data_IF_047844679627
#
_entry.id   IF_047844679627
#
_cell.length_a   1.000
_cell.length_b   1.000
_cell.length_c   1.000
_cell.angle_alpha   90.00
_cell.angle_beta   90.00
_cell.angle_gamma   90.00
#
_symmetry.space_group_name_H-M   'P 1'
#
loop_
_entity.id
_entity.type
_entity.pdbx_description
1 polymer ?
#
# COMPACT_ATOMS: atom_id res chain seq x y z
N UNK A 1 12.40 -3.38 -10.45
CA UNK A 1 13.80 -4.17 -10.82
C UNK A 1 14.45 -3.11 -12.17
N UNK A 2 15.58 -3.04 -12.32
CA UNK A 2 16.10 -2.26 -13.10
C UNK A 2 15.56 -2.50 -14.49
N UNK A 3 16.52 -3.86 -14.72
CA UNK A 3 16.47 -4.70 -15.93
C UNK A 3 14.88 -4.54 -16.49
N UNK A 4 13.63 -4.32 -15.97
CA UNK A 4 12.30 -4.21 -15.79
C UNK A 4 11.78 -3.00 -16.47
N UNK A 5 12.63 -2.23 -15.76
CA UNK A 5 11.90 -0.56 -16.44
C UNK A 5 12.95 -0.26 -17.65
N UNK A 6 14.16 -0.92 -17.98
CA UNK A 6 15.06 -0.66 -19.01
C UNK A 6 14.42 -1.33 -20.27
N UNK A 7 13.71 -2.19 -20.41
CA UNK A 7 12.94 -2.74 -21.08
C UNK A 7 11.90 -2.36 -21.27
N UNK A 8 10.51 -2.22 -20.51
CA UNK A 8 9.29 -1.44 -20.63
C UNK A 8 10.14 0.45 -21.08
N UNK A 9 11.27 0.92 -20.79
CA UNK A 9 11.51 2.49 -21.56
C UNK A 9 12.03 1.77 -23.13
N UNK A 10 12.48 0.96 -23.18
CA UNK A 10 12.74 0.97 -24.44
C UNK A 10 11.71 0.04 -25.46
N UNK A 11 10.95 -0.47 -24.78
CA UNK A 11 9.04 -1.19 -25.06
C UNK A 11 8.39 0.12 -25.72
N UNK A 12 8.60 0.94 -24.29
CA UNK A 12 7.89 2.48 -25.03
C UNK A 12 8.55 3.06 -26.00
N UNK A 13 9.62 3.51 -26.24
CA UNK A 13 10.44 4.09 -27.14
C UNK A 13 10.16 3.60 -28.96
N UNK A 14 10.19 2.65 -28.59
CA UNK A 14 10.10 1.73 -29.97
C UNK A 14 8.34 1.68 -30.42
N UNK A 15 7.66 1.78 -29.76
CA UNK A 15 6.07 1.91 -30.34
C UNK A 15 5.22 3.09 -29.70
N UNK A 16 6.02 4.06 -29.59
CA UNK A 16 4.85 5.28 -29.23
C UNK A 16 6.02 7.04 -30.14
N UNK A 17 5.51 7.61 -30.89
CA UNK A 17 5.88 8.77 -31.61
C UNK A 17 6.46 9.69 -30.44
N UNK A 18 7.29 10.64 -30.59
CA UNK A 18 8.18 11.83 -29.63
C UNK A 18 8.24 11.16 -28.16
N UNK A 19 8.41 10.01 -28.41
CA UNK A 19 8.96 9.02 -26.97
C UNK A 19 9.88 10.11 -26.60
N UNK A 20 10.67 10.43 -27.35
CA UNK A 20 12.50 11.49 -26.63
C UNK A 20 11.82 12.58 -25.57
N UNK A 21 10.25 12.56 -25.59
CA UNK A 21 10.03 13.46 -24.79
C UNK A 21 9.83 13.33 -23.44
N UNK A 22 9.13 11.99 -23.32
CA UNK A 22 8.60 11.00 -22.20
C UNK A 22 9.84 10.47 -21.08
N UNK A 23 10.00 11.01 -20.07
CA UNK A 23 11.11 10.39 -18.79
C UNK A 23 10.17 9.69 -18.03
N UNK A 24 10.95 8.40 -17.92
CA UNK A 24 11.10 7.52 -16.96
C UNK A 24 11.30 8.13 -15.59
N UNK A 25 10.77 8.00 -14.72
CA UNK A 25 10.85 8.26 -13.28
C UNK A 25 10.50 7.22 -12.24
N UNK A 26 11.29 6.63 -11.35
CA UNK A 26 10.88 5.85 -10.07
C UNK A 26 11.80 6.23 -9.00
N UNK A 27 11.15 7.14 -8.25
CA UNK A 27 11.75 7.44 -7.02
C UNK A 27 12.16 6.81 -5.89
N UNK A 28 11.21 5.36 -5.91
CA UNK A 28 11.46 4.01 -5.11
C UNK A 28 12.06 3.02 -5.71
N UNK A 29 12.87 3.19 -6.51
CA UNK A 29 13.07 1.74 -6.88
C UNK A 29 14.48 1.15 -5.85
N UNK A 30 14.99 1.54 -5.69
CA UNK A 30 15.57 0.96 -4.17
C UNK A 30 15.01 1.19 -3.01
N UNK A 31 14.42 0.71 -2.74
CA UNK A 31 13.29 1.48 -1.34
C UNK A 31 12.32 0.54 -1.92
N UNK A 32 12.12 0.22 -0.34
CA UNK A 32 10.33 -1.21 -0.19
C UNK A 32 9.41 -0.38 0.25
N UNK A 33 8.47 -0.90 0.90
CA UNK A 33 6.94 -0.26 1.24
C UNK A 33 7.30 1.05 2.64
N UNK A 34 8.08 0.34 3.58
CA UNK A 34 8.42 1.24 4.63
C UNK A 34 9.04 3.04 4.17
N UNK A 35 10.29 2.46 3.44
CA UNK A 35 10.80 3.42 2.60
C UNK A 35 9.89 4.90 2.06
N UNK A 36 9.10 3.91 1.30
CA UNK A 36 7.73 5.03 0.64
C UNK A 36 7.02 5.72 1.72
N UNK A 37 6.53 5.17 2.99
CA UNK A 37 5.94 5.58 3.77
C UNK A 37 6.68 6.24 5.14
N UNK A 38 7.82 6.73 4.95
CA UNK A 38 8.51 7.48 5.88
C UNK A 38 8.65 8.86 4.70
N UNK A 39 9.15 8.69 3.65
CA UNK A 39 8.38 9.51 2.77
C UNK A 39 7.31 10.12 2.33
N UNK A 40 6.36 9.30 2.72
CA UNK A 40 5.05 9.72 3.01
C UNK A 40 4.76 10.83 3.89
N UNK A 41 5.23 10.57 5.05
CA UNK A 41 5.05 11.41 6.00
C UNK A 41 5.79 12.91 6.26
N UNK A 42 7.26 12.29 5.53
CA UNK A 42 8.11 13.93 5.33
C UNK A 42 6.63 14.71 4.54
N UNK A 43 6.34 14.20 2.94
CA UNK A 43 5.33 15.17 2.37
C UNK A 43 4.58 15.55 3.01
N UNK A 44 3.38 14.94 3.43
CA UNK A 44 2.59 15.22 3.92
C UNK A 44 3.00 16.19 5.52
N UNK A 45 3.75 16.15 5.98
CA UNK A 45 3.74 17.29 6.98
C UNK A 45 4.47 18.41 5.78
N UNK A 46 4.96 18.73 5.06
CA UNK A 46 5.37 19.55 4.22
C UNK A 46 4.65 20.01 3.48
N UNK A 47 3.25 19.33 3.68
CA UNK A 47 2.23 20.24 2.14
C UNK A 47 0.99 20.17 3.21
N UNK A 48 1.16 20.01 4.49
CA UNK A 48 0.36 20.30 5.99
C UNK A 48 -1.08 19.61 5.57
N UNK A 49 -0.92 18.21 5.02
CA UNK A 49 -1.78 17.36 4.75
C UNK A 49 -1.50 16.26 5.79
N UNK A 50 -3.13 15.68 6.02
CA UNK A 50 -3.11 14.61 7.38
C UNK A 50 -2.31 13.15 6.38
N UNK A 51 -1.68 12.64 7.12
CA UNK A 51 -1.03 11.21 7.14
C UNK A 51 -2.45 10.13 6.79
N UNK A 52 -3.00 9.97 7.79
CA UNK A 52 -3.92 9.36 8.05
C UNK A 52 -5.38 9.32 7.00
N UNK A 53 -5.45 10.45 6.61
CA UNK A 53 -6.58 11.42 5.46
C UNK A 53 -6.14 10.73 3.74
N UNK A 54 -4.94 10.94 3.78
CA UNK A 54 -4.10 10.25 2.60
C UNK A 54 -4.08 8.89 2.67
N UNK A 55 -3.63 8.38 3.77
CA UNK A 55 -3.65 6.68 3.58
C UNK A 55 -4.75 5.88 3.80
N UNK A 56 -5.39 6.33 4.55
CA UNK A 56 -6.83 5.56 4.66
C UNK A 56 -7.78 5.34 3.23
N UNK A 57 -7.25 5.87 2.06
CA UNK A 57 -7.80 6.13 0.64
C UNK A 57 -6.93 4.94 0.07
N UNK A 58 -5.84 4.74 0.36
CA UNK A 58 -4.54 3.80 -0.74
C UNK A 58 -4.96 1.86 -0.38
N UNK A 59 -5.12 1.21 -1.18
CA UNK A 59 -5.21 -0.05 -0.95
C UNK A 59 -3.58 -0.63 -1.60
N UNK A 60 -3.07 -1.76 -1.49
CA UNK A 60 -2.48 -2.41 -1.73
C UNK A 60 -2.82 -4.08 -1.82
N UNK A 61 -3.90 -4.80 -1.36
CA UNK A 61 -4.64 -6.03 -1.51
C UNK A 61 -4.67 -6.48 -2.63
N UNK A 62 -4.12 -7.74 -3.21
CA UNK A 62 -4.40 -8.14 -4.72
C UNK A 62 -5.31 -9.30 -4.31
N UNK A 63 -6.33 -9.51 -3.12
CA UNK A 63 -7.08 -9.79 -2.64
C UNK A 63 -8.77 -8.87 -3.07
N UNK A 64 -9.82 -9.31 -3.77
CA UNK A 64 -11.32 -8.40 -3.61
C UNK A 64 -11.29 -7.59 -2.36
N UNK A 65 -11.19 -6.60 -2.76
CA UNK A 65 -11.90 -5.87 -1.39
C UNK A 65 -13.73 -5.64 -1.21
N UNK A 66 -13.99 -6.02 0.27
CA UNK A 66 -15.33 -6.36 0.70
C UNK A 66 -15.58 -4.13 0.60
N UNK A 67 -17.17 -4.29 0.22
CA UNK A 67 -17.78 -2.87 0.53
C UNK A 67 -18.96 -2.78 1.37
N UNK A 68 -19.46 -2.10 1.94
CA UNK A 68 -20.79 -2.20 2.41
C UNK A 68 -21.60 -1.12 2.54
N UNK A 69 -22.48 -1.11 1.57
CA UNK A 69 -23.24 -0.02 1.60
C UNK A 69 -24.05 0.50 2.74
N UNK A 70 -23.99 2.42 3.30
CA UNK A 70 -24.36 2.48 4.22
C UNK A 70 -25.27 3.59 3.87
N UNK A 71 -27.02 3.34 3.89
CA UNK A 71 -28.05 3.82 3.62
C UNK A 71 -27.78 5.38 4.50
N UNK A 72 -27.24 5.30 5.50
CA UNK A 72 -27.30 6.78 6.67
C UNK A 72 -26.27 7.16 6.65
N UNK A 73 -25.04 7.06 5.61
CA UNK A 73 -24.25 7.97 5.28
C UNK A 73 -24.29 8.11 3.42
N UNK A 74 -25.13 7.43 2.71
CA UNK A 74 -25.15 7.39 0.99
C UNK A 74 -23.79 6.91 0.96
N UNK A 75 -22.62 6.07 1.51
CA UNK A 75 -21.41 6.10 1.22
C UNK A 75 -20.99 4.46 1.07
N UNK A 76 -20.17 4.02 0.64
CA UNK A 76 -19.90 2.95 0.81
C UNK A 76 -18.59 2.40 1.76
N UNK A 77 -18.41 1.84 3.43
CA UNK A 77 -17.40 0.96 3.76
C UNK A 77 -16.77 0.00 3.03
N UNK A 78 -15.14 0.41 2.70
CA UNK A 78 -14.19 -0.30 2.22
C UNK A 78 -13.17 -1.18 3.45
N UNK A 79 -12.97 -2.13 2.98
CA UNK A 79 -12.16 -2.85 3.47
C UNK A 79 -10.93 -4.04 3.38
N UNK A 80 -10.31 -4.07 3.43
CA UNK A 80 -8.61 -4.56 3.01
C UNK A 80 -8.66 -5.68 3.68
N UNK A 81 -8.26 -7.10 3.16
CA UNK A 81 -7.56 -8.54 3.41
C UNK A 81 -6.41 -8.10 4.16
N UNK A 82 -5.74 -8.86 5.17
CA UNK A 82 -4.36 -9.09 6.16
C UNK A 82 -3.43 -9.71 5.74
N UNK A 83 -4.11 -10.43 4.82
CA UNK A 83 -3.85 -12.07 4.94
C UNK A 83 -2.57 -12.49 3.18
N UNK A 84 -3.10 -11.39 2.24
CA UNK A 84 -2.13 -11.63 1.49
C UNK A 84 -0.60 -10.59 1.15
N UNK A 85 0.26 -11.32 0.50
CA UNK A 85 1.49 -10.84 0.72
C UNK A 85 1.36 -9.24 0.35
N UNK A 86 1.06 -9.18 -0.25
CA UNK A 86 0.94 -7.45 -0.40
C UNK A 86 0.18 -6.78 0.62
N UNK A 87 -0.78 -7.62 1.24
CA UNK A 87 -1.50 -6.36 2.49
C UNK A 87 -0.07 -7.23 4.19
N UNK A 88 0.74 -8.08 4.14
CA UNK A 88 1.90 -8.18 5.15
C UNK A 88 2.52 -7.65 4.74
N UNK A 89 3.60 -7.16 3.63
CA UNK A 89 4.33 -5.80 3.54
C UNK A 89 3.36 -5.08 3.71
N UNK A 90 2.60 -4.58 3.33
CA UNK A 90 1.77 -2.89 3.93
C UNK A 90 2.03 -2.99 5.54
N UNK A 91 1.28 -4.09 6.40
CA UNK A 91 1.20 -3.89 7.52
C UNK A 91 2.55 -4.25 8.08
N UNK A 92 3.57 -5.15 7.87
CA UNK A 92 4.96 -4.97 8.30
C UNK A 92 5.93 -3.52 7.77
N UNK A 93 5.26 -2.94 7.35
CA UNK A 93 5.70 -1.17 6.66
C UNK A 93 5.81 -0.21 7.89
N UNK A 94 3.45 -0.43 8.05
CA UNK A 94 3.12 0.11 9.29
C UNK A 94 3.91 -0.02 10.48
N UNK A 95 4.01 -1.42 11.09
CA UNK A 95 4.95 -1.61 12.59
C UNK A 95 6.20 -1.41 12.11
N UNK A 96 7.00 -1.01 11.32
CA UNK A 96 8.45 -0.22 11.12
C UNK A 96 8.10 0.86 11.24
N UNK A 97 7.33 1.52 11.04
CA UNK A 97 7.26 3.24 11.16
C UNK A 97 6.60 3.30 12.10
N UNK A 98 6.37 2.53 13.44
CA UNK A 98 5.35 2.87 14.78
C UNK A 98 4.20 3.59 14.86
N UNK A 99 3.29 2.96 13.81
CA UNK A 99 2.10 3.80 13.46
C UNK A 99 0.84 3.26 13.28
N UNK A 100 -0.12 2.97 13.46
CA UNK A 100 -1.21 2.28 13.03
C UNK A 100 -1.84 2.28 11.69
N UNK A 101 -1.54 1.60 10.56
CA UNK A 101 -2.30 1.45 9.42
C UNK A 101 -3.88 2.11 9.31
N UNK A 102 -4.09 3.31 8.86
CA UNK A 102 -5.52 3.99 8.65
C UNK A 102 -6.63 3.06 8.05
N UNK A 103 -5.98 2.33 7.28
CA UNK A 103 -7.00 1.58 6.36
C UNK A 103 -8.07 0.42 7.26
N UNK A 104 -9.23 0.68 6.66
CA UNK A 104 -9.65 -0.65 7.31
C UNK A 104 -9.90 -1.87 6.99
N UNK A 105 -9.73 -3.15 7.72
CA UNK A 105 -9.43 -4.64 7.58
C UNK A 105 -11.01 -5.37 7.79
N UNK A 106 -11.08 -6.40 7.63
CA UNK A 106 -11.65 -7.47 7.45
C UNK A 106 -11.29 -8.85 6.71
N UNK A 107 -11.78 -10.04 7.44
CA UNK A 107 -11.99 -11.25 7.26
C UNK A 107 -12.96 -12.03 7.21
N UNK A 108 -13.45 -13.13 7.12
CA UNK A 108 -14.79 -13.97 6.52
C UNK A 108 -15.60 -13.78 8.00
N UNK A 109 -15.55 -13.36 9.14
CA UNK A 109 -15.87 -12.84 10.48
C UNK A 109 -16.75 -11.90 10.02
N UNK A 110 -15.76 -10.84 9.13
CA UNK A 110 -16.07 -8.96 9.12
C UNK A 110 -14.91 -8.34 9.37
N UNK A 111 -15.39 -7.26 10.07
CA UNK A 111 -14.65 -5.82 10.18
C UNK A 111 -13.29 -6.86 11.14
N UNK A 112 -12.26 -6.41 11.14
CA UNK A 112 -11.15 -6.69 12.19
C UNK A 112 -10.57 -5.45 12.89
N UNK A 113 -10.03 -4.98 13.98
CA UNK A 113 -9.09 -3.76 14.17
C UNK A 113 -7.81 -3.92 13.30
N UNK A 114 -7.26 -3.06 13.61
CA UNK A 114 -5.60 -3.36 13.29
C UNK A 114 -5.11 -3.99 14.35
N UNK A 115 -5.07 -4.41 15.21
CA UNK A 115 -4.28 -5.06 16.07
C UNK A 115 -4.57 -6.47 15.87
N UNK A 116 -5.92 -6.76 15.88
CA UNK A 116 -5.71 -8.30 14.96
C UNK A 116 -5.18 -8.77 13.54
N UNK A 117 -4.90 -7.25 13.05
CA UNK A 117 -4.50 -7.74 11.66
C UNK A 117 -2.79 -7.63 11.74
N UNK A 118 -2.07 -7.01 12.38
CA UNK A 118 -1.12 -6.92 13.21
C UNK A 118 -0.49 -8.36 14.12
N UNK A 119 -0.77 -8.73 14.80
CA UNK A 119 -0.96 -9.78 15.63
C UNK A 119 -0.54 -11.39 14.36
N UNK A 120 -1.69 -11.55 13.13
CA UNK A 120 -1.59 -12.12 12.26
C UNK A 120 -0.52 -12.04 11.57
N UNK A 121 0.07 -10.37 11.31
CA UNK A 121 1.47 -10.75 10.16
C UNK A 121 2.78 -10.63 11.23
N UNK A 122 2.51 -10.63 12.54
CA UNK A 122 3.94 -10.56 13.52
C UNK A 122 3.78 -11.83 13.57
N UNK A 123 2.84 -12.75 13.75
CA UNK A 123 3.35 -14.38 13.33
C UNK A 123 3.52 -14.78 11.94
N UNK A 124 2.68 -14.31 11.26
CA UNK A 124 4.10 -14.52 9.69
C UNK A 124 5.39 -14.56 9.87
N UNK A 125 5.77 -13.38 10.24
CA UNK A 125 6.95 -12.93 10.34
C UNK A 125 8.14 -13.80 11.02
N UNK A 126 7.43 -14.02 12.16
CA UNK A 126 8.34 -15.30 13.23
C UNK A 126 8.19 -16.43 12.38
N UNK A 127 7.39 -16.93 11.47
CA UNK A 127 7.26 -18.47 11.62
C UNK A 127 8.39 -18.44 10.16
N UNK A 128 8.80 -17.57 9.45
CA UNK A 128 9.75 -16.87 7.96
C UNK A 128 11.31 -17.35 8.75
N UNK A 129 11.32 -16.95 10.09
CA UNK A 129 12.93 -16.44 10.64
C UNK A 129 13.32 -17.84 11.12
N UNK A 130 12.54 -18.72 11.06
CA UNK A 130 13.26 -20.20 11.67
C UNK A 130 13.56 -20.72 10.42
#
# INVERSE_FOLDING_TARGET
>A
RQEFRDADDAAFRIGNWDADRVGYFTPYLDTDKFGILQNGEILCAKLKIDFDEVYSRTNTSYKPIKHYYRPETNSYKWYSDYKSASSVERIEAFIALGRPDPVQYEDETGPVSYEVAKASVEKVLEDYVK
#
